data_IF_061942275039
#
_entry.id   IF_061942275039
#
_cell.length_a   1.000
_cell.length_b   1.000
_cell.length_c   1.000
_cell.angle_alpha   90.00
_cell.angle_beta   90.00
_cell.angle_gamma   90.00
#
_symmetry.space_group_name_H-M   'P 1'
#
loop_
_entity.id
_entity.type
_entity.pdbx_description
1 polymer ?
#
# COMPACT_ATOMS: atom_id res chain seq x y z
N UNK A 1 -7.25 -3.74 10.14
CA UNK A 1 -7.91 -5.08 10.19
C UNK A 1 -7.62 -5.83 8.88
N UNK A 2 -7.49 -5.10 7.81
CA UNK A 2 -7.17 -5.72 6.50
C UNK A 2 -5.70 -6.13 6.50
N UNK A 3 -5.37 -7.20 5.83
CA UNK A 3 -3.94 -7.66 5.82
C UNK A 3 -3.04 -6.44 5.66
N UNK A 4 -3.29 -5.63 4.67
CA UNK A 4 -2.43 -4.44 4.47
C UNK A 4 -2.76 -3.38 5.53
N UNK A 5 -3.88 -3.48 6.18
CA UNK A 5 -4.21 -2.46 7.21
C UNK A 5 -3.34 -2.68 8.46
N UNK A 6 -2.80 -3.85 8.64
CA UNK A 6 -1.95 -4.07 9.85
C UNK A 6 -0.56 -3.49 9.61
N UNK A 7 -0.28 -3.07 8.41
CA UNK A 7 1.05 -2.48 8.12
C UNK A 7 1.09 -1.05 8.67
N UNK A 8 2.20 -0.66 9.21
CA UNK A 8 2.32 0.73 9.77
C UNK A 8 2.65 1.71 8.64
N UNK A 9 2.36 2.98 8.82
CA UNK A 9 2.63 3.99 7.75
C UNK A 9 4.07 3.86 7.25
N UNK A 10 5.02 3.73 8.13
CA UNK A 10 6.43 3.61 7.68
C UNK A 10 6.61 2.36 6.82
N UNK A 11 6.03 1.27 7.22
CA UNK A 11 6.16 0.02 6.42
C UNK A 11 5.36 0.14 5.12
N UNK A 12 4.24 0.78 5.15
CA UNK A 12 3.45 0.91 3.90
C UNK A 12 4.24 1.74 2.89
N UNK A 13 4.84 2.82 3.34
CA UNK A 13 5.61 3.70 2.42
C UNK A 13 6.78 2.92 1.79
N UNK A 14 7.50 2.17 2.57
CA UNK A 14 8.64 1.41 1.98
C UNK A 14 8.11 0.39 0.96
N UNK A 15 6.92 -0.12 1.16
CA UNK A 15 6.36 -1.12 0.20
C UNK A 15 6.05 -0.47 -1.15
N UNK A 16 5.43 0.67 -1.13
CA UNK A 16 5.09 1.36 -2.41
C UNK A 16 6.39 1.66 -3.13
N UNK A 17 7.39 2.01 -2.38
CA UNK A 17 8.70 2.33 -2.99
C UNK A 17 9.25 1.09 -3.72
N UNK A 18 9.22 -0.04 -3.08
CA UNK A 18 9.74 -1.27 -3.73
C UNK A 18 9.07 -1.45 -5.08
N UNK A 19 7.80 -1.18 -5.18
CA UNK A 19 7.13 -1.38 -6.50
C UNK A 19 7.24 -0.10 -7.33
N UNK A 20 7.91 0.90 -6.82
CA UNK A 20 8.05 2.17 -7.58
C UNK A 20 6.66 2.73 -7.87
N UNK A 21 5.80 2.77 -6.88
CA UNK A 21 4.43 3.31 -7.10
C UNK A 21 4.34 4.73 -6.50
N UNK A 22 4.14 5.75 -7.32
CA UNK A 22 4.05 7.16 -6.83
C UNK A 22 2.99 7.32 -5.73
N UNK A 23 3.29 8.08 -4.71
CA UNK A 23 2.28 8.27 -3.64
C UNK A 23 2.54 9.56 -2.86
N UNK A 24 1.53 10.01 -2.16
CA UNK A 24 1.65 11.25 -1.35
C UNK A 24 1.60 10.88 0.14
N UNK A 25 1.06 11.74 0.96
CA UNK A 25 0.97 11.48 2.42
C UNK A 25 0.05 10.30 2.75
N UNK A 26 0.44 9.45 3.66
CA UNK A 26 -0.44 8.29 4.03
C UNK A 26 -1.26 8.66 5.28
N UNK A 27 -2.56 8.66 5.17
CA UNK A 27 -3.42 9.01 6.34
C UNK A 27 -4.68 8.12 6.30
N UNK A 28 -5.22 7.78 7.44
CA UNK A 28 -6.44 6.93 7.46
C UNK A 28 -7.43 7.41 6.39
N UNK A 29 -7.50 8.70 6.16
CA UNK A 29 -8.45 9.23 5.13
C UNK A 29 -8.08 8.71 3.74
N UNK A 30 -6.81 8.55 3.45
CA UNK A 30 -6.41 8.05 2.09
C UNK A 30 -5.61 6.75 2.25
N UNK A 31 -5.46 6.29 3.45
CA UNK A 31 -4.71 5.02 3.67
C UNK A 31 -5.41 3.89 2.91
N UNK A 32 -6.71 3.84 2.96
CA UNK A 32 -7.41 2.73 2.27
C UNK A 32 -7.08 2.75 0.79
N UNK A 33 -7.11 3.89 0.19
CA UNK A 33 -6.82 3.96 -1.25
C UNK A 33 -5.43 3.38 -1.49
N UNK A 34 -4.52 3.65 -0.61
CA UNK A 34 -3.15 3.09 -0.77
C UNK A 34 -3.15 1.57 -0.58
N UNK A 35 -3.93 1.08 0.34
CA UNK A 35 -3.96 -0.40 0.57
C UNK A 35 -4.48 -1.08 -0.69
N UNK A 36 -5.44 -0.49 -1.34
CA UNK A 36 -5.99 -1.11 -2.57
C UNK A 36 -4.95 -1.08 -3.68
N UNK A 37 -4.20 -0.01 -3.78
CA UNK A 37 -3.18 0.10 -4.86
C UNK A 37 -2.14 -1.00 -4.71
N UNK A 38 -1.68 -1.26 -3.52
CA UNK A 38 -0.67 -2.32 -3.34
C UNK A 38 -1.30 -3.67 -3.65
N UNK A 39 -2.55 -3.84 -3.30
CA UNK A 39 -3.23 -5.13 -3.58
C UNK A 39 -3.28 -5.38 -5.09
N UNK A 40 -3.63 -4.38 -5.84
CA UNK A 40 -3.72 -4.56 -7.33
C UNK A 40 -2.34 -4.93 -7.90
N UNK A 41 -1.30 -4.29 -7.45
CA UNK A 41 0.06 -4.63 -7.98
C UNK A 41 0.46 -6.03 -7.51
N UNK A 42 0.41 -6.26 -6.22
CA UNK A 42 0.78 -7.59 -5.67
C UNK A 42 -0.07 -8.66 -6.33
N UNK A 43 -1.29 -8.35 -6.68
CA UNK A 43 -2.15 -9.36 -7.35
C UNK A 43 -1.49 -9.73 -8.67
N UNK A 44 -1.01 -8.76 -9.40
CA UNK A 44 -0.37 -9.09 -10.70
C UNK A 44 0.78 -10.08 -10.46
N UNK A 45 1.65 -9.80 -9.53
CA UNK A 45 2.79 -10.72 -9.29
C UNK A 45 2.23 -12.09 -8.93
N UNK A 46 1.09 -12.14 -8.30
CA UNK A 46 0.53 -13.47 -7.94
C UNK A 46 -0.01 -14.15 -9.21
N UNK A 47 -0.27 -13.40 -10.25
CA UNK A 47 -0.78 -14.02 -11.51
C UNK A 47 0.36 -14.10 -12.52
#
# INVERSE_FOLDING_TARGET
HDNYADLSDTELTTLLRRYNIPHGPVVGSTRRLYEKKIFEYETQRRR
#
